data_IF_779212904571
#
_entry.id   IF_779212904571
#
_cell.length_a   1.000
_cell.length_b   1.000
_cell.length_c   1.000
_cell.angle_alpha   90.00
_cell.angle_beta   90.00
_cell.angle_gamma   90.00
#
_symmetry.space_group_name_H-M   'P 1'
#
loop_
_entity.id
_entity.type
_entity.pdbx_description
1 polymer ?
#
# COMPACT_ATOMS: atom_id res chain seq x y z
N UNK A 1 8.72 15.31 0.20
CA UNK A 1 8.61 13.96 -0.77
C UNK A 1 7.28 13.91 -1.34
N UNK A 2 6.01 13.86 -1.18
CA UNK A 2 4.67 13.50 -1.96
C UNK A 2 4.81 14.79 -2.71
N UNK A 3 4.94 15.97 -2.24
CA UNK A 3 4.64 16.97 -3.20
C UNK A 3 5.40 17.33 -4.52
N UNK A 4 6.81 16.87 -3.92
CA UNK A 4 7.68 16.47 -5.18
C UNK A 4 7.41 15.56 -6.22
N UNK A 5 7.05 14.35 -5.46
CA UNK A 5 6.21 13.20 -6.43
C UNK A 5 5.29 13.48 -7.68
N UNK A 6 4.48 14.53 -6.88
CA UNK A 6 3.04 15.22 -7.46
C UNK A 6 3.46 15.95 -8.37
N UNK A 7 4.64 17.06 -8.35
CA UNK A 7 5.24 18.05 -8.78
C UNK A 7 5.95 17.50 -10.58
N UNK A 8 6.65 16.52 -10.03
CA UNK A 8 7.51 15.74 -11.23
C UNK A 8 5.94 14.74 -11.86
N UNK A 9 5.04 14.37 -11.71
CA UNK A 9 3.94 13.84 -11.97
C UNK A 9 3.03 14.51 -13.20
N UNK A 10 3.03 15.69 -12.75
CA UNK A 10 2.48 17.20 -13.08
C UNK A 10 2.99 17.59 -14.10
N UNK A 11 4.53 17.99 -14.29
CA UNK A 11 5.65 18.46 -14.92
C UNK A 11 5.77 17.30 -16.11
N UNK A 12 6.02 16.37 -16.44
CA UNK A 12 5.56 15.30 -17.07
C UNK A 12 4.76 15.23 -17.90
N UNK A 13 3.59 15.33 -17.30
CA UNK A 13 2.16 15.09 -18.11
C UNK A 13 1.29 16.39 -19.44
N UNK A 14 2.38 18.00 -18.46
CA UNK A 14 2.40 18.76 -18.98
C UNK A 14 3.17 19.61 -19.96
N UNK A 15 4.52 18.66 -20.34
CA UNK A 15 4.99 18.61 -21.08
C UNK A 15 5.36 17.68 -22.37
N UNK A 16 3.61 16.59 -22.04
CA UNK A 16 3.79 15.80 -23.49
C UNK A 16 4.03 14.25 -23.63
N UNK A 17 5.00 14.13 -22.41
CA UNK A 17 6.10 12.81 -22.08
C UNK A 17 4.65 11.47 -21.69
N UNK A 18 4.76 10.47 -22.08
CA UNK A 18 4.40 9.23 -21.85
C UNK A 18 5.46 9.20 -19.99
N UNK A 19 4.76 8.64 -19.13
CA UNK A 19 5.35 8.68 -17.72
C UNK A 19 5.22 7.59 -16.99
N UNK A 20 6.07 7.09 -16.03
CA UNK A 20 5.80 5.87 -15.39
C UNK A 20 4.95 6.68 -14.26
N UNK A 21 3.68 6.00 -13.83
CA UNK A 21 2.83 6.74 -12.43
C UNK A 21 2.96 5.80 -11.33
N UNK A 22 2.62 6.05 -10.08
CA UNK A 22 2.77 4.69 -9.29
C UNK A 22 1.09 4.88 -8.79
N UNK A 23 0.26 3.83 -9.10
CA UNK A 23 -1.16 4.08 -8.77
C UNK A 23 -1.42 3.34 -7.85
N UNK A 24 -2.27 3.65 -6.94
CA UNK A 24 -3.22 2.64 -6.50
C UNK A 24 -4.53 2.86 -6.32
N UNK A 25 -5.31 1.67 -6.89
CA UNK A 25 -6.80 1.72 -7.30
C UNK A 25 -7.47 2.24 -6.21
N UNK A 26 -8.54 2.36 -6.51
CA UNK A 26 -10.04 2.51 -5.73
C UNK A 26 -10.18 1.20 -5.54
N UNK A 27 -10.52 0.68 -3.85
CA UNK A 27 -9.90 -1.03 -3.15
C UNK A 27 -11.38 -1.72 -3.41
N UNK A 28 -10.87 -2.60 -4.01
CA UNK A 28 -12.24 -3.46 -4.57
C UNK A 28 -13.13 -4.29 -3.58
N UNK A 29 -12.09 -4.13 -1.97
CA UNK A 29 -12.86 -4.23 -1.07
C UNK A 29 -13.31 -3.29 -0.28
N UNK A 30 -13.93 -2.17 -0.89
CA UNK A 30 -14.42 -0.64 -0.33
C UNK A 30 -15.81 -1.06 0.92
N UNK A 31 -16.36 -2.09 0.90
CA UNK A 31 -17.65 -2.46 1.72
C UNK A 31 -17.22 -3.06 2.93
N UNK A 32 -15.94 -3.75 2.76
CA UNK A 32 -15.17 -4.13 4.21
C UNK A 32 -14.55 -3.17 4.79
N UNK A 33 -14.09 -2.46 4.44
CA UNK A 33 -13.40 -0.88 5.17
C UNK A 33 -14.66 -0.31 5.87
N UNK A 34 -15.86 -0.17 5.12
CA UNK A 34 -16.99 0.52 5.64
C UNK A 34 -17.73 -0.12 6.92
N UNK A 35 -17.24 -1.35 6.60
CA UNK A 35 -17.87 -2.31 7.79
C UNK A 35 -16.91 -2.16 9.16
N UNK A 36 -15.59 -1.99 8.67
CA UNK A 36 -14.79 -2.04 9.40
C UNK A 36 -14.57 -0.66 10.35
N UNK A 37 -14.73 0.51 9.61
CA UNK A 37 -14.95 1.79 10.05
C UNK A 37 -16.63 1.95 11.23
N UNK A 38 -17.37 0.85 10.81
CA UNK A 38 -18.84 0.95 11.11
C UNK A 38 -18.43 0.30 13.09
N UNK A 39 -17.80 -0.67 13.24
CA UNK A 39 -17.26 -1.37 14.37
C UNK A 39 -16.64 -0.22 15.07
N UNK A 40 -15.87 1.21 14.66
CA UNK A 40 -15.44 2.24 15.65
C UNK A 40 -16.83 3.27 15.89
N UNK A 41 -17.85 2.93 15.54
CA UNK A 41 -18.57 4.28 15.35
C UNK A 41 -18.71 5.63 14.59
N UNK A 42 -17.73 4.55 13.02
CA UNK A 42 -17.62 5.45 11.79
C UNK A 42 -18.49 5.66 10.68
N UNK A 43 -19.50 6.36 10.34
CA UNK A 43 -20.11 5.93 9.07
C UNK A 43 -19.17 6.34 7.58
N UNK A 44 -18.61 5.67 6.85
CA UNK A 44 -18.05 6.14 5.35
C UNK A 44 -18.74 5.97 4.52
N UNK A 45 -18.67 6.76 3.39
CA UNK A 45 -19.49 6.46 2.12
C UNK A 45 -19.69 5.17 1.67
N UNK A 46 -21.09 4.51 0.41
CA UNK A 46 -20.43 3.42 -0.12
C UNK A 46 -19.97 3.18 -0.62
N UNK A 47 -19.48 4.16 -1.77
CA UNK A 47 -18.57 4.45 -2.38
C UNK A 47 -16.90 5.03 -2.28
N UNK A 48 -16.24 4.56 -2.62
CA UNK A 48 -14.70 4.87 -2.22
C UNK A 48 -14.56 5.83 -2.28
N UNK A 49 -13.76 6.43 -0.84
CA UNK A 49 -13.69 8.03 -0.76
C UNK A 49 -12.72 7.87 -0.06
N UNK A 50 -11.67 8.14 -0.43
CA UNK A 50 -9.89 8.45 0.06
C UNK A 50 -9.94 9.82 1.34
N UNK A 51 -10.78 10.56 0.78
CA UNK A 51 -10.49 11.72 2.09
C UNK A 51 -11.48 11.66 3.14
N UNK A 52 -12.65 10.66 2.86
CA UNK A 52 -13.24 9.67 4.31
C UNK A 52 -12.68 9.22 4.70
N UNK A 53 -11.92 8.44 3.91
CA UNK A 53 -10.96 7.09 4.51
C UNK A 53 -9.41 7.76 5.53
N UNK A 54 -9.08 8.79 4.56
CA UNK A 54 -7.74 9.43 5.72
C UNK A 54 -8.51 10.26 7.10
N UNK A 55 -9.92 11.01 6.84
CA UNK A 55 -10.46 11.44 8.16
C UNK A 55 -10.56 10.40 9.20
N UNK A 56 -11.45 9.63 8.72
CA UNK A 56 -11.56 8.14 9.70
C UNK A 56 -10.32 7.51 10.55
N UNK A 57 -8.97 7.27 9.55
CA UNK A 57 -7.73 6.89 9.90
C UNK A 57 -7.45 8.07 11.09
N UNK A 58 -7.28 9.27 10.85
CA UNK A 58 -6.68 10.55 11.59
C UNK A 58 -7.74 10.63 13.28
N UNK A 59 -8.60 10.38 13.15
CA UNK A 59 -9.21 10.65 14.47
C UNK A 59 -9.61 9.02 15.27
N UNK A 60 -9.34 7.97 14.81
CA UNK A 60 -8.82 6.43 15.10
C UNK A 60 -7.44 6.79 16.05
N UNK A 61 -6.45 7.42 15.15
CA UNK A 61 -4.75 7.57 15.17
C UNK A 61 -5.38 8.07 16.44
N UNK A 62 -6.03 9.93 16.93
CA UNK A 62 -5.90 10.30 18.30
C UNK A 62 -6.91 9.58 19.46
N UNK A 63 -8.09 8.68 19.20
CA UNK A 63 -8.92 8.20 19.95
C UNK A 63 -7.80 6.76 20.36
N UNK A 64 -7.21 6.03 20.29
CA UNK A 64 -6.22 5.01 20.26
C UNK A 64 -5.16 4.99 19.29
N UNK A 65 -4.00 5.37 19.99
CA UNK A 65 -3.35 4.95 19.55
C UNK A 65 -2.66 4.06 19.40
N UNK A 66 -2.79 3.17 20.47
CA UNK A 66 -2.07 1.87 20.74
C UNK A 66 -2.75 0.92 19.72
N UNK A 67 -4.05 0.81 19.45
CA UNK A 67 -4.58 -0.16 18.51
C UNK A 67 -4.52 0.04 17.29
N UNK A 68 -4.39 1.80 17.03
CA UNK A 68 -4.54 2.65 15.70
C UNK A 68 -3.14 1.36 14.53
N UNK A 69 -2.35 1.23 14.64
CA UNK A 69 -1.09 0.15 14.11
C UNK A 69 -2.47 -1.23 13.65
N UNK A 70 -3.11 -1.95 14.35
CA UNK A 70 -3.89 -2.87 13.58
C UNK A 70 -4.84 -2.64 13.32
N UNK A 71 -5.62 -1.60 13.49
CA UNK A 71 -6.40 -1.09 12.23
C UNK A 71 -5.82 -0.63 11.19
N UNK A 72 -4.56 0.47 11.19
CA UNK A 72 -4.11 0.58 9.96
C UNK A 72 -3.59 -0.50 9.00
N UNK A 73 -3.41 -1.70 9.70
CA UNK A 73 -2.81 -2.84 9.07
C UNK A 73 -4.04 -3.31 8.53
N UNK A 74 -5.21 -3.50 8.93
CA UNK A 74 -6.03 -3.96 8.12
C UNK A 74 -6.20 -3.11 7.52
N UNK A 75 -6.84 -1.98 6.87
CA UNK A 75 -7.14 -1.19 6.36
C UNK A 75 -5.99 -1.17 5.10
N UNK A 76 -4.73 -1.22 5.17
CA UNK A 76 -3.75 -1.40 4.17
C UNK A 76 -4.21 -2.62 3.66
N UNK A 77 -3.89 -3.80 4.44
CA UNK A 77 -4.67 -4.91 3.22
C UNK A 77 -5.83 -5.22 2.65
N UNK A 78 -6.76 -4.78 3.03
CA UNK A 78 -7.94 -3.89 2.23
C UNK A 78 -7.77 -3.46 1.13
N UNK A 79 -6.92 -2.01 1.31
CA UNK A 79 -6.61 -1.22 -0.11
C UNK A 79 -6.29 -2.21 -1.37
N UNK A 80 -5.21 -2.83 -1.17
CA UNK A 80 -4.71 -3.42 -2.10
C UNK A 80 -3.21 -3.33 -2.24
N UNK A 81 -2.76 -3.34 -3.25
CA UNK A 81 -0.96 -3.40 -3.41
C UNK A 81 -0.95 -1.89 -4.54
N UNK A 82 0.27 -1.43 -4.64
CA UNK A 82 0.29 -0.38 -5.74
C UNK A 82 0.98 -0.78 -6.69
N UNK A 83 0.67 0.09 -8.22
CA UNK A 83 1.23 -0.96 -9.09
C UNK A 83 2.23 0.46 -9.93
N UNK A 84 3.14 -0.06 -10.74
CA UNK A 84 3.28 1.09 -11.80
C UNK A 84 2.55 0.85 -12.60
N UNK A 85 2.15 1.77 -13.81
CA UNK A 85 1.25 1.80 -15.10
C UNK A 85 1.84 3.14 -16.22
N UNK A 86 1.97 3.01 -16.90
CA UNK A 86 2.14 3.92 -17.78
C UNK A 86 0.69 5.10 -18.13
N UNK A 87 1.04 6.16 -18.20
CA UNK A 87 0.09 6.75 -18.54
C UNK A 87 0.06 8.54 -19.27
N UNK A 88 -0.28 8.63 -20.35
CA UNK A 88 -0.35 9.04 -21.50
C UNK A 88 -1.16 10.26 -21.28
N UNK A 89 -0.08 10.96 -21.57
CA UNK A 89 -0.39 13.27 -21.61
C UNK A 89 -1.86 13.73 -21.56
N UNK A 90 -3.06 12.51 -22.11
CA UNK A 90 -3.61 13.14 -22.66
C UNK A 90 -4.89 11.97 -21.53
N UNK A 91 -4.82 11.54 -21.19
CA UNK A 91 -5.44 9.84 -20.33
C UNK A 91 -6.03 10.14 -19.29
N UNK A 92 -7.08 9.91 -18.56
CA UNK A 92 -7.39 10.59 -17.40
C UNK A 92 -6.85 9.43 -16.41
N UNK A 93 -6.44 10.40 -15.03
CA UNK A 93 -5.15 9.97 -14.37
C UNK A 93 -5.80 9.08 -13.20
N UNK A 94 -5.32 7.44 -13.15
CA UNK A 94 -5.90 6.70 -12.55
C UNK A 94 -5.84 7.37 -10.87
N UNK A 95 -5.27 7.84 -10.41
CA UNK A 95 -4.78 8.58 -9.22
C UNK A 95 -3.73 7.42 -8.06
N UNK A 96 -3.52 7.63 -7.30
CA UNK A 96 -2.86 6.88 -5.58
C UNK A 96 -4.04 7.46 -4.76
N UNK A 97 -4.92 6.20 -4.66
CA UNK A 97 -6.29 6.56 -3.26
C UNK A 97 -5.62 6.75 -2.50
N UNK A 98 -4.79 5.76 -1.31
CA UNK A 98 -4.18 5.79 -0.35
C UNK A 98 -3.40 7.11 0.18
N UNK A 99 -2.76 7.90 -1.13
CA UNK A 99 -2.60 9.41 -0.71
C UNK A 99 -3.35 10.26 -1.30
N UNK A 100 -4.55 10.21 -1.39
CA UNK A 100 -5.83 10.94 -1.94
C UNK A 100 -5.32 11.95 -3.10
N UNK A 101 -4.35 11.79 -4.09
CA UNK A 101 -3.42 12.45 -4.72
C UNK A 101 -4.11 11.71 -6.25
N UNK A 102 -4.17 12.51 -7.46
CA UNK A 102 -4.80 12.57 -8.87
C UNK A 102 -3.53 11.94 -9.68
N UNK A 103 -1.99 13.00 -9.09
CA UNK A 103 -0.96 12.39 -10.46
C UNK A 103 -0.01 12.52 -9.38
N UNK A 104 0.49 10.83 -9.63
CA UNK A 104 1.55 10.66 -8.75
C UNK A 104 2.68 9.72 -9.57
N UNK A 105 4.08 10.02 -9.31
CA UNK A 105 4.99 9.25 -9.74
C UNK A 105 6.40 9.07 -8.63
N UNK A 106 7.13 8.35 -8.66
CA UNK A 106 8.32 8.05 -7.89
C UNK A 106 9.22 8.44 -8.78
N UNK A 107 9.98 9.94 -8.06
CA UNK A 107 11.06 10.37 -8.16
C UNK A 107 12.12 10.84 -7.37
N UNK A 108 11.82 10.26 -5.81
CA UNK A 108 12.77 11.29 -5.02
C UNK A 108 13.97 9.88 -4.37
N UNK A 109 13.73 8.91 -4.98
CA UNK A 109 15.03 7.99 -4.52
C UNK A 109 15.43 7.15 -5.47
N UNK A 110 15.89 7.74 -6.46
CA UNK A 110 16.83 7.10 -7.76
C UNK A 110 17.84 5.86 -7.27
N UNK A 111 18.57 6.19 -6.28
CA UNK A 111 19.58 5.42 -5.58
C UNK A 111 19.08 3.86 -5.41
N UNK A 112 17.80 3.68 -5.14
CA UNK A 112 17.32 2.55 -4.72
C UNK A 112 16.10 2.46 -5.45
N UNK A 113 14.99 2.96 -5.82
CA UNK A 113 13.83 2.59 -6.79
C UNK A 113 14.27 2.96 -8.25
N UNK A 114 14.53 1.84 -9.12
CA UNK A 114 14.80 2.39 -10.42
C UNK A 114 13.81 2.99 -11.45
N UNK A 115 12.40 3.06 -11.16
CA UNK A 115 11.35 3.53 -11.36
C UNK A 115 11.58 5.62 -11.26
N UNK A 116 12.23 5.58 -10.11
CA UNK A 116 12.17 7.17 -9.80
C UNK A 116 13.57 7.61 -11.08
N UNK A 117 14.45 6.33 -11.07
CA UNK A 117 15.85 7.15 -12.04
C UNK A 117 15.38 7.33 -13.57
N UNK A 118 14.26 6.57 -14.08
CA UNK A 118 13.17 6.42 -15.21
C UNK A 118 12.48 7.95 -15.07
N UNK A 119 12.06 8.26 -14.56
CA UNK A 119 11.26 9.33 -13.75
C UNK A 119 12.26 10.30 -14.61
N UNK A 120 13.27 10.20 -13.83
CA UNK A 120 14.20 11.66 -13.64
C UNK A 120 15.05 11.93 -15.03
N UNK A 121 15.42 10.46 -15.63
CA UNK A 121 15.60 10.35 -16.84
C UNK A 121 15.13 10.90 -17.90
N UNK A 122 13.41 10.81 -17.66
CA UNK A 122 12.41 11.43 -18.58
C UNK A 122 12.51 13.34 -18.31
N UNK A 123 12.17 13.16 -17.46
CA UNK A 123 12.37 14.97 -16.99
C UNK A 123 13.84 15.82 -17.40
N UNK A 124 14.71 14.81 -17.07
CA UNK A 124 16.44 15.50 -17.79
C UNK A 124 15.96 15.68 -19.29
N UNK A 125 15.66 14.80 -19.99
CA UNK A 125 15.66 14.97 -21.21
C UNK A 125 14.87 15.88 -21.95
N UNK A 126 13.48 16.11 -21.14
CA UNK A 126 12.13 17.39 -21.51
C UNK A 126 13.38 19.08 -20.94
N UNK A 127 14.15 19.01 -19.85
CA UNK A 127 14.48 20.38 -19.56
C UNK A 127 15.80 20.46 -20.95
N UNK A 128 16.31 19.22 -21.15
CA UNK A 128 17.42 19.57 -21.74
C UNK A 128 16.76 19.97 -23.68
N UNK A 129 15.26 19.58 -23.78
CA UNK A 129 15.40 19.69 -25.17
C UNK A 129 15.40 18.60 -25.97
N UNK A 130 15.74 17.14 -25.35
CA UNK A 130 16.05 16.03 -26.31
C UNK A 130 14.70 15.35 -26.02
N UNK A 131 15.03 14.31 -27.25
CA UNK A 131 13.99 13.35 -27.19
C UNK A 131 14.14 12.46 -25.95
N UNK A 132 12.59 11.66 -25.93
CA UNK A 132 12.23 11.47 -24.96
C UNK A 132 13.57 9.47 -24.76
N UNK A 133 13.89 9.56 -23.61
CA UNK A 133 14.76 8.15 -23.50
C UNK A 133 14.21 6.92 -23.52
N UNK A 134 12.78 6.64 -23.11
CA UNK A 134 11.91 5.76 -23.64
C UNK A 134 10.60 5.76 -23.96
N UNK A 135 10.38 4.74 -25.25
CA UNK A 135 9.55 4.77 -25.83
C UNK A 135 7.96 4.31 -24.99
N UNK A 136 6.86 4.16 -25.51
CA UNK A 136 5.86 3.79 -25.01
C UNK A 136 5.98 2.22 -24.11
N UNK A 137 6.04 1.62 -25.30
CA UNK A 137 6.16 -0.15 -25.37
C UNK A 137 7.14 -0.50 -24.28
N UNK A 138 8.33 0.08 -24.55
CA UNK A 138 9.36 0.23 -23.33
C UNK A 138 8.99 0.57 -22.16
N UNK A 139 8.09 1.97 -21.77
CA UNK A 139 8.08 2.00 -20.37
C UNK A 139 6.92 1.39 -20.14
N UNK A 140 5.71 0.56 -20.80
CA UNK A 140 4.67 -0.67 -20.26
C UNK A 140 5.20 -1.73 -19.47
N UNK A 141 6.71 -2.34 -20.32
CA UNK A 141 7.67 -3.27 -19.87
C UNK A 141 8.35 -3.23 -18.62
N UNK A 142 8.50 -1.78 -18.44
CA UNK A 142 9.13 -1.07 -17.10
C UNK A 142 7.89 -1.23 -16.55
N UNK A 143 7.66 -1.12 -16.62
CA UNK A 143 5.87 -1.11 -15.52
C UNK A 143 5.76 -2.06 -14.89
N UNK A 144 5.50 -2.77 -16.01
CA UNK A 144 4.98 -4.74 -15.42
C UNK A 144 6.09 -5.20 -14.39
N UNK A 145 7.55 -4.81 -15.02
CA UNK A 145 9.03 -5.51 -14.49
C UNK A 145 8.65 -4.71 -13.22
N UNK A 146 8.86 -3.90 -12.98
CA UNK A 146 9.29 -2.86 -11.72
C UNK A 146 7.84 -3.37 -10.74
N UNK A 147 6.63 -3.08 -11.50
CA UNK A 147 5.67 -3.92 -10.45
C UNK A 147 5.81 -5.34 -9.76
N UNK A 148 6.24 -6.56 -10.63
CA UNK A 148 6.33 -7.61 -10.15
C UNK A 148 7.89 -7.82 -9.33
N UNK A 149 8.48 -6.88 -9.89
CA UNK A 149 9.57 -7.36 -8.62
C UNK A 149 9.80 -6.33 -7.55
N UNK A 150 8.65 -5.53 -7.22
CA UNK A 150 8.15 -5.07 -6.01
C UNK A 150 7.59 -6.01 -5.35
N UNK A 151 6.53 -6.74 -6.12
CA UNK A 151 5.84 -7.80 -5.16
C UNK A 151 6.45 -9.15 -4.87
N UNK A 152 7.34 -9.02 -5.30
CA UNK A 152 8.33 -10.43 -5.47
C UNK A 152 9.41 -10.09 -4.09
N UNK A 153 9.91 -8.76 -3.71
CA UNK A 153 10.83 -8.51 -2.84
C UNK A 153 9.79 -8.31 -1.31
N UNK A 154 8.47 -7.58 -1.78
CA UNK A 154 7.62 -7.55 -0.46
C UNK A 154 7.15 -9.11 0.20
N UNK A 155 7.21 -9.77 -0.64
CA UNK A 155 6.92 -11.62 -0.17
C UNK A 155 8.25 -12.03 0.35
N UNK A 156 9.73 -11.83 -0.54
CA UNK A 156 10.70 -12.04 0.68
C UNK A 156 10.85 -11.36 1.76
N UNK A 157 10.71 -9.94 1.98
CA UNK A 157 10.44 -9.58 3.48
C UNK A 157 9.63 -9.85 4.27
N UNK A 158 8.59 -10.46 3.72
CA UNK A 158 7.34 -10.48 4.81
C UNK A 158 7.45 -11.81 5.42
N UNK A 159 8.58 -13.29 4.21
CA UNK A 159 9.11 -13.92 4.72
C UNK A 159 10.00 -14.35 5.80
N UNK A 160 10.90 -12.91 5.85
CA UNK A 160 11.72 -12.86 6.38
C UNK A 160 11.42 -12.50 7.95
N UNK A 161 10.60 -11.85 7.52
CA UNK A 161 10.12 -11.24 9.49
C UNK A 161 9.23 -11.98 9.87
N UNK A 162 8.64 -13.03 9.44
CA UNK A 162 7.88 -14.57 10.07
C UNK A 162 8.71 -15.23 10.15
N UNK A 163 10.05 -15.36 9.65
CA UNK A 163 11.06 -16.82 10.22
C UNK A 163 11.87 -15.70 11.49
N UNK A 164 12.30 -14.69 11.45
CA UNK A 164 12.77 -13.72 12.34
C UNK A 164 11.46 -14.17 13.98
N UNK A 165 10.82 -13.39 13.24
CA UNK A 165 9.23 -13.65 14.62
C UNK A 165 9.64 -14.95 15.19
N UNK A 166 9.31 -15.97 14.15
CA UNK A 166 9.34 -17.39 14.55
C UNK A 166 10.60 -17.72 15.64
N UNK A 167 11.81 -17.35 15.13
CA UNK A 167 12.80 -17.72 15.96
C UNK A 167 12.76 -17.10 17.47
N UNK A 168 12.37 -15.87 17.44
CA UNK A 168 12.10 -15.56 18.92
C UNK A 168 11.51 -15.44 19.09
N UNK A 169 10.24 -16.19 19.02
CA UNK A 169 8.80 -16.77 19.65
C UNK A 169 9.35 -18.49 20.10
N UNK A 170 10.09 -19.07 19.67
CA UNK A 170 11.54 -20.41 20.31
C UNK A 170 10.86 -20.10 21.79
N UNK A 171 11.62 -19.17 22.58
CA UNK A 171 11.79 -18.72 23.72
C UNK A 171 10.54 -19.04 24.41
N UNK A 172 9.81 -18.69 23.89
CA UNK A 172 8.41 -18.50 24.58
C UNK A 172 7.09 -19.39 24.35
N UNK A 173 7.22 -20.70 23.82
CA UNK A 173 6.47 -21.79 23.58
C UNK A 173 5.88 -21.80 25.26
N UNK A 174 4.95 -22.37 25.23
CA UNK A 174 3.66 -22.50 26.73
C UNK A 174 3.22 -20.82 27.03
N UNK A 175 3.73 -19.99 26.72
CA UNK A 175 3.28 -18.51 27.64
C UNK A 175 1.75 -18.00 26.66
N UNK A 176 1.20 -17.56 27.68
CA UNK A 176 -0.03 -16.92 27.06
C UNK A 176 0.34 -15.19 26.77
N UNK A 177 -0.89 -14.94 25.71
CA UNK A 177 -0.43 -13.57 25.05
C UNK A 177 -1.73 -12.75 24.76
N UNK A 178 -1.63 -11.44 24.85
CA UNK A 178 -3.13 -11.05 24.08
C UNK A 178 -2.79 -10.83 22.68
N UNK A 179 -3.85 -11.30 21.82
CA UNK A 179 -3.63 -11.02 20.30
C UNK A 179 -4.85 -10.72 19.65
N UNK A 180 -4.96 -10.29 18.76
CA UNK A 180 -6.12 -9.88 18.26
C UNK A 180 -5.93 -10.78 16.80
N UNK A 181 -7.24 -10.72 15.72
CA UNK A 181 -7.86 -11.21 14.90
C UNK A 181 -7.20 -10.37 13.53
N UNK A 182 -6.33 -10.64 12.55
CA UNK A 182 -6.16 -9.87 11.35
C UNK A 182 -6.51 -10.53 10.92
N UNK A 183 -7.37 -11.82 10.29
CA UNK A 183 -7.41 -12.10 8.88
C UNK A 183 -8.15 -13.42 9.46
N UNK A 184 -9.53 -13.19 8.82
CA UNK A 184 -10.06 -15.08 8.69
C UNK A 184 -10.27 -15.34 7.35
N UNK A 185 -10.33 -16.75 7.04
CA UNK A 185 -10.97 -17.79 6.10
C UNK A 185 -11.93 -18.54 6.32
N UNK A 186 -12.18 -19.56 5.37
CA UNK A 186 -13.34 -20.52 6.29
C UNK A 186 -12.45 -21.50 6.35
N UNK A 187 -11.16 -21.83 6.49
CA UNK A 187 -10.52 -22.48 6.86
C UNK A 187 -9.12 -22.43 7.51
N UNK A 188 -9.51 -20.87 8.32
CA UNK A 188 -8.15 -20.28 8.62
C UNK A 188 -8.12 -19.25 9.31
N UNK A 189 -7.86 -18.98 10.19
CA UNK A 189 -7.49 -17.76 11.57
C UNK A 189 -6.06 -17.43 11.83
N UNK A 190 -5.89 -15.99 11.30
CA UNK A 190 -4.42 -15.45 11.81
C UNK A 190 -5.06 -14.19 12.63
N UNK A 191 -3.95 -14.45 13.69
CA UNK A 191 -3.92 -13.99 15.10
C UNK A 191 -2.94 -12.77 14.73
N UNK A 192 -2.57 -11.78 15.55
CA UNK A 192 -1.23 -10.80 15.87
C UNK A 192 -1.06 -10.73 17.61
N UNK A 193 0.06 -11.03 18.35
CA UNK A 193 0.12 -11.30 19.00
C UNK A 193 0.66 -9.53 19.70
N UNK A 194 0.25 -8.35 20.66
CA UNK A 194 1.10 -7.65 20.80
C UNK A 194 2.11 -7.22 21.09
N UNK A 195 2.49 -7.55 22.08
CA UNK A 195 4.28 -7.86 22.87
C UNK A 195 4.72 -9.20 22.89
N UNK A 196 5.64 -10.05 22.21
CA UNK A 196 6.25 -9.12 21.14
C UNK A 196 5.47 -9.05 20.02
N UNK A 197 5.26 -8.29 18.65
CA UNK A 197 4.53 -8.01 17.89
C UNK A 197 5.01 -9.68 16.36
N UNK A 198 3.91 -10.23 16.81
CA UNK A 198 4.73 -11.20 15.89
C UNK A 198 3.02 -11.96 15.13
N UNK A 199 2.96 -12.39 13.92
CA UNK A 199 1.41 -12.43 13.50
C UNK A 199 1.47 -14.48 13.13
N UNK A 200 0.81 -15.21 13.84
CA UNK A 200 0.57 -16.89 14.00
C UNK A 200 -0.91 -16.86 12.67
N UNK A 201 -0.72 -18.50 12.74
CA UNK A 201 -1.94 -19.21 12.37
C UNK A 201 -2.39 -19.44 13.89
N UNK A 202 -4.08 -19.56 14.01
CA UNK A 202 -4.52 -20.17 14.96
C UNK A 202 -4.55 -21.91 14.80
N UNK A 203 -3.87 -22.68 15.51
CA UNK A 203 -3.97 -23.75 14.94
C UNK A 203 -5.18 -24.74 16.18
N UNK A 204 -5.53 -23.92 16.82
CA UNK A 204 -6.67 -24.68 18.06
C UNK A 204 -7.56 -23.84 18.73
N UNK A 205 -8.72 -23.95 18.96
CA UNK A 205 -9.37 -22.65 19.67
C UNK A 205 -10.85 -22.52 19.04
N UNK A 206 -11.33 -21.79 19.58
CA UNK A 206 -12.59 -20.70 18.72
C UNK A 206 -11.80 -20.55 17.52
N UNK A 207 -12.23 -20.79 16.51
CA UNK A 207 -12.34 -20.58 14.94
C UNK A 207 -13.41 -19.09 14.71
N UNK A 208 -14.63 -19.25 15.35
CA UNK A 208 -15.00 -18.01 15.17
C UNK A 208 -15.10 -16.72 15.50
N UNK A 209 -14.20 -16.38 15.58
CA UNK A 209 -13.78 -14.79 16.29
C UNK A 209 -13.18 -13.90 14.73
N UNK A 210 -14.11 -12.68 14.80
CA UNK A 210 -14.40 -11.87 13.87
C UNK A 210 -13.01 -11.36 13.83
N UNK A 211 -12.19 -10.52 12.41
CA UNK A 211 -11.01 -9.70 12.40
C UNK A 211 -11.46 -8.49 13.46
N UNK A 212 -10.35 -8.49 14.04
CA UNK A 212 -10.58 -7.58 14.97
C UNK A 212 -10.98 -7.87 16.76
N UNK A 213 -11.12 -9.01 16.91
CA UNK A 213 -11.69 -9.73 18.26
C UNK A 213 -10.35 -9.89 18.85
#
# INVERSE_FOLDING_TARGET
>A
MIATNTCTAQFLAQHGGSALRRVVRSPERWLRIVEVASKYGEALPKEPDSRALEGFLARQRKADPLRFPDLSLVIIKLMGSGEYVVEHARGEPIGHFGLAVRDYTHSTAPNRRYPDLVSLRMVKALLSGERAPYGMAELATLAEHCTHQEDAAQKVERSVRKSEAALFMQGLIGKQFDAIVTGRTESATWVRIFTPPAEGLLVSGDFNLDVGA
#
